data_IF_769219318712
#
_entry.id   IF_769219318712
#
_cell.length_a   1.000
_cell.length_b   1.000
_cell.length_c   1.000
_cell.angle_alpha   90.00
_cell.angle_beta   90.00
_cell.angle_gamma   90.00
#
_symmetry.space_group_name_H-M   'P 1'
#
loop_
_entity.id
_entity.type
_entity.pdbx_description
1 polymer ?
#
# COMPACT_ATOMS: atom_id res chain seq x y z
N UNK A 1 -3.53 -25.22 -12.23
CA UNK A 1 -4.48 -25.11 -11.11
C UNK A 1 -3.89 -24.43 -10.13
N UNK A 2 -3.50 -23.07 -9.67
CA UNK A 2 -2.91 -22.63 -8.39
C UNK A 2 -4.30 -22.79 -7.51
N UNK A 3 -3.76 -23.71 -5.61
CA UNK A 3 -4.45 -24.03 -5.12
C UNK A 3 -5.33 -23.00 -4.07
N UNK A 4 -6.41 -22.52 -4.32
CA UNK A 4 -7.35 -21.61 -3.22
C UNK A 4 -7.54 -22.68 -2.64
N UNK A 5 -6.54 -22.64 -1.33
CA UNK A 5 -6.53 -23.03 -0.21
C UNK A 5 -7.36 -22.53 0.73
N UNK A 6 -8.43 -22.55 1.48
CA UNK A 6 -9.50 -22.03 2.31
C UNK A 6 -9.13 -20.74 2.90
N UNK A 7 -9.13 -20.00 3.17
CA UNK A 7 -9.26 -18.95 3.95
C UNK A 7 -9.61 -19.44 4.93
N UNK A 8 -8.75 -19.95 6.44
CA UNK A 8 -9.28 -20.32 7.79
C UNK A 8 -9.44 -19.03 8.40
N UNK A 9 -10.70 -18.33 8.94
CA UNK A 9 -10.39 -17.87 9.69
C UNK A 9 -10.21 -17.47 10.64
N UNK A 10 -9.37 -17.12 11.13
CA UNK A 10 -9.00 -16.12 12.52
C UNK A 10 -9.30 -14.48 12.17
N UNK A 11 -9.84 -14.17 13.71
CA UNK A 11 -9.95 -12.93 13.48
C UNK A 11 -9.01 -11.95 12.53
N UNK A 12 -9.98 -10.55 12.18
CA UNK A 12 -9.20 -9.18 11.78
C UNK A 12 -7.45 -9.19 12.61
N UNK A 13 -6.45 -9.06 11.33
CA UNK A 13 -4.92 -8.77 12.67
C UNK A 13 -4.87 -7.28 12.05
N UNK A 14 -5.22 -6.31 12.50
CA UNK A 14 -4.92 -4.68 12.21
C UNK A 14 -3.99 -4.19 12.54
N UNK A 15 -3.25 -5.30 13.53
CA UNK A 15 -1.85 -4.65 13.26
C UNK A 15 -1.45 -5.03 12.16
N UNK A 16 -0.94 -6.20 11.91
CA UNK A 16 -0.60 -6.76 10.21
C UNK A 16 -1.04 -5.85 9.23
N UNK A 17 -1.86 -5.20 9.43
CA UNK A 17 -2.50 -4.36 8.43
C UNK A 17 -1.43 -2.74 8.42
N UNK A 18 -1.54 -2.52 9.81
CA UNK A 18 -1.03 -1.49 10.06
C UNK A 18 1.00 -1.71 9.21
N UNK A 19 1.26 -2.67 9.53
CA UNK A 19 2.52 -2.60 9.37
C UNK A 19 3.05 -3.26 7.72
N UNK A 20 1.63 -3.23 6.76
CA UNK A 20 1.46 -3.38 5.96
C UNK A 20 1.61 -1.93 5.14
N UNK A 21 1.40 -0.44 5.73
CA UNK A 21 1.89 0.38 4.57
C UNK A 21 2.99 1.13 5.08
N UNK A 22 4.04 0.51 6.53
CA UNK A 22 4.86 0.83 6.39
C UNK A 22 6.47 0.09 6.19
N UNK A 23 6.08 -1.20 6.15
CA UNK A 23 7.09 -2.40 5.62
C UNK A 23 5.75 -3.28 4.72
N UNK A 24 5.18 -2.96 3.55
CA UNK A 24 4.38 -3.75 2.70
C UNK A 24 5.12 -5.34 2.72
N UNK A 25 6.53 -5.40 2.83
CA UNK A 25 6.95 -7.20 2.52
C UNK A 25 6.90 -7.76 3.55
N UNK A 26 6.85 -7.15 4.78
CA UNK A 26 6.48 -7.39 6.11
C UNK A 26 5.60 -9.08 5.84
N UNK A 27 4.09 -8.59 5.46
CA UNK A 27 2.92 -9.71 5.25
C UNK A 27 2.94 -9.79 4.35
N UNK A 28 3.81 -9.95 3.40
CA UNK A 28 4.27 -10.93 2.00
C UNK A 28 5.36 -11.96 2.12
N UNK A 29 6.33 -11.48 3.58
CA UNK A 29 6.88 -12.66 4.08
C UNK A 29 6.83 -13.47 5.02
N UNK A 30 6.03 -13.15 6.00
CA UNK A 30 4.99 -13.87 6.78
C UNK A 30 4.26 -14.66 6.55
N UNK A 31 3.27 -14.76 5.42
CA UNK A 31 2.65 -15.56 4.72
C UNK A 31 1.40 -14.95 5.11
N UNK A 32 0.97 -13.94 5.88
CA UNK A 32 -0.42 -13.49 6.50
C UNK A 32 -1.27 -12.83 5.27
N UNK A 33 -0.80 -12.41 4.09
CA UNK A 33 -1.45 -12.22 3.15
C UNK A 33 -2.58 -13.23 2.61
N UNK A 34 -1.75 -14.63 2.72
CA UNK A 34 -2.66 -16.01 2.27
C UNK A 34 -3.67 -16.22 3.16
N UNK A 35 -3.64 -15.57 4.73
CA UNK A 35 -4.71 -16.22 6.10
C UNK A 35 -5.33 -15.36 6.24
N UNK A 36 -5.24 -13.86 6.01
CA UNK A 36 -6.21 -12.64 6.04
C UNK A 36 -6.63 -11.74 5.09
N UNK A 37 -7.52 -11.87 4.45
CA UNK A 37 -7.95 -11.08 3.50
C UNK A 37 -8.15 -9.47 3.40
N UNK A 38 -8.33 -8.94 4.64
CA UNK A 38 -8.09 -7.64 5.42
C UNK A 38 -6.36 -7.10 5.16
N UNK A 39 -5.79 -8.23 5.63
CA UNK A 39 -4.25 -8.14 5.33
C UNK A 39 -3.70 -7.64 4.10
N UNK A 40 -4.09 -8.54 3.09
CA UNK A 40 -3.68 -9.01 1.92
C UNK A 40 -4.27 -7.39 1.05
N UNK A 41 -5.61 -6.99 1.68
CA UNK A 41 -5.92 -5.75 0.98
C UNK A 41 -4.92 -4.77 1.25
N UNK A 42 -4.94 -4.41 2.45
CA UNK A 42 -3.76 -3.55 2.83
C UNK A 42 -2.24 -3.65 2.28
N UNK A 43 -1.89 -4.90 2.00
CA UNK A 43 -0.71 -5.01 1.70
C UNK A 43 -0.57 -4.43 0.16
N UNK A 44 -1.82 -4.93 -0.56
CA UNK A 44 -1.87 -4.20 -1.99
C UNK A 44 -1.39 -3.21 -2.14
N UNK A 45 -2.61 -1.67 -1.05
CA UNK A 45 -2.34 -0.83 -1.07
C UNK A 45 -1.19 -0.09 -0.96
N UNK A 46 -0.63 -0.80 0.37
CA UNK A 46 1.01 -0.15 0.60
C UNK A 46 2.23 -0.74 -0.04
N UNK A 47 1.65 -1.43 -1.25
CA UNK A 47 2.62 -1.80 -2.10
C UNK A 47 2.13 -0.68 -3.16
N UNK A 48 1.30 -0.61 -3.86
CA UNK A 48 0.99 0.92 -4.86
C UNK A 48 1.29 2.12 -4.51
N UNK A 49 1.44 2.41 -2.84
CA UNK A 49 1.94 3.64 -2.27
C UNK A 49 3.53 3.66 -2.76
N UNK A 50 3.80 2.74 -2.20
CA UNK A 50 5.71 2.08 -2.72
C UNK A 50 5.72 2.29 -4.13
N UNK A 51 5.41 2.09 -4.97
CA UNK A 51 5.44 1.81 -6.35
C UNK A 51 5.84 3.24 -6.98
N UNK A 52 4.26 3.80 -6.49
CA UNK A 52 4.11 5.76 -6.89
C UNK A 52 5.07 6.69 -6.62
N UNK A 53 5.70 6.08 -5.09
CA UNK A 53 7.05 7.00 -4.17
C UNK A 53 8.39 6.41 -5.11
N UNK A 54 8.32 5.15 -6.06
CA UNK A 54 9.39 4.87 -6.46
C UNK A 54 8.90 5.13 -8.02
N UNK A 55 8.31 5.60 -8.73
CA UNK A 55 8.01 6.32 -9.84
C UNK A 55 8.38 7.91 -9.70
N UNK A 56 7.55 8.35 -8.77
CA UNK A 56 8.06 9.66 -8.29
C UNK A 56 9.45 10.16 -7.77
N UNK A 57 10.39 9.49 -7.65
CA UNK A 57 11.30 9.87 -7.27
C UNK A 57 12.22 9.29 -8.95
N UNK A 58 12.06 8.10 -9.62
CA UNK A 58 12.70 8.46 -10.90
C UNK A 58 12.49 8.96 -11.63
N UNK A 59 10.97 9.71 -11.73
CA UNK A 59 10.56 11.08 -12.59
C UNK A 59 11.34 12.11 -12.27
N UNK A 60 11.60 12.39 -11.14
CA UNK A 60 12.41 12.88 -10.71
C UNK A 60 14.01 13.38 -10.74
N UNK A 61 14.56 12.09 -11.61
CA UNK A 61 15.55 12.69 -11.68
C UNK A 61 16.32 13.21 -13.21
N UNK A 62 14.83 12.91 -14.34
CA UNK A 62 14.82 13.40 -15.59
C UNK A 62 14.48 15.03 -15.63
N UNK A 63 13.68 15.60 -14.68
CA UNK A 63 13.30 16.92 -14.23
C UNK A 63 14.73 17.51 -13.65
N UNK A 64 14.92 18.83 -14.58
CA UNK A 64 15.68 19.93 -13.78
C UNK A 64 15.58 20.15 -12.28
N UNK A 65 16.77 20.08 -11.92
CA UNK A 65 16.66 20.11 -10.18
C UNK A 65 16.02 21.89 -9.71
N UNK A 66 15.64 22.93 -10.60
CA UNK A 66 15.16 23.31 -9.77
C UNK A 66 12.98 23.48 -9.87
N UNK A 67 13.24 23.12 -10.95
CA UNK A 67 11.67 22.41 -10.90
C UNK A 67 11.23 21.39 -9.74
N UNK A 68 12.10 20.43 -9.75
CA UNK A 68 11.42 19.16 -9.10
C UNK A 68 11.38 19.54 -7.76
N UNK A 69 12.36 20.71 -7.31
CA UNK A 69 12.43 20.99 -5.87
C UNK A 69 11.09 21.50 -5.20
N UNK A 70 11.07 22.60 -6.45
CA UNK A 70 9.51 23.36 -5.94
C UNK A 70 8.57 22.49 -6.20
N UNK A 71 7.91 20.93 -6.90
CA UNK A 71 7.33 20.37 -6.67
C UNK A 71 7.02 19.23 -5.79
N UNK A 72 8.26 18.62 -5.13
CA UNK A 72 8.52 17.68 -4.53
C UNK A 72 8.53 17.55 -2.97
N UNK A 73 7.89 18.88 -3.02
CA UNK A 73 7.03 18.60 -1.40
C UNK A 73 5.98 18.97 -1.28
N UNK A 74 5.51 19.29 -2.72
CA UNK A 74 3.76 19.18 -2.69
C UNK A 74 3.48 17.21 -2.94
N UNK A 75 4.46 16.84 -4.04
CA UNK A 75 3.81 15.41 -3.71
C UNK A 75 4.62 14.55 -3.01
N UNK A 76 5.15 14.98 -1.88
CA UNK A 76 5.67 14.48 -0.73
C UNK A 76 4.60 14.64 0.07
N UNK A 77 3.84 15.59 0.22
CA UNK A 77 2.58 15.91 1.68
C UNK A 77 1.60 14.81 0.68
N UNK A 78 1.25 14.72 -0.80
CA UNK A 78 0.43 13.95 -0.87
C UNK A 78 0.50 12.77 -0.84
N UNK A 79 1.46 12.03 -0.99
CA UNK A 79 2.24 10.56 -0.41
C UNK A 79 1.69 10.21 1.02
N UNK A 80 1.77 11.55 1.88
CA UNK A 80 1.87 11.61 3.11
C UNK A 80 0.38 11.29 3.90
N UNK A 81 -0.15 12.00 3.23
CA UNK A 81 -1.36 12.08 3.12
C UNK A 81 -2.62 10.87 2.43
N UNK A 82 -2.05 9.94 1.87
CA UNK A 82 -1.97 9.02 1.55
C UNK A 82 -1.89 7.69 2.32
N UNK A 83 -1.05 8.26 3.16
CA UNK A 83 -0.16 6.91 3.98
C UNK A 83 -1.39 6.92 4.81
N UNK A 84 -1.62 8.18 5.36
CA UNK A 84 -2.43 8.60 6.94
C UNK A 84 -3.59 8.00 6.41
N UNK A 85 -4.15 8.27 5.35
CA UNK A 85 -5.88 7.57 5.28
C UNK A 85 -5.46 5.66 5.00
N UNK A 86 -4.51 5.19 4.67
CA UNK A 86 -4.56 3.99 4.06
C UNK A 86 -4.60 3.44 5.89
N UNK A 87 -3.60 4.50 6.64
CA UNK A 87 -3.31 3.82 8.19
C UNK A 87 -4.50 4.40 9.02
N UNK A 88 -5.42 5.09 8.55
CA UNK A 88 -6.98 5.28 9.38
C UNK A 88 -7.90 4.06 8.73
N UNK A 89 -7.72 4.27 7.81
CA UNK A 89 -8.45 3.10 7.25
C UNK A 89 -8.18 1.48 7.91
N UNK A 90 -7.17 1.28 7.80
CA UNK A 90 -6.60 -0.27 8.85
C UNK A 90 -7.32 -0.02 10.06
N UNK A 91 -6.60 1.09 10.86
CA UNK A 91 -7.08 1.04 12.11
C UNK A 91 -8.17 0.77 12.16
N UNK A 92 -8.80 1.70 11.18
CA UNK A 92 -10.83 1.55 11.24
C UNK A 92 -11.79 0.08 11.16
N UNK A 93 -10.61 -0.80 10.47
CA UNK A 93 -11.13 -1.97 9.94
C UNK A 93 -11.57 -1.87 8.79
N UNK A 94 -11.26 -0.78 7.80
CA UNK A 94 -11.90 -0.86 6.81
C UNK A 94 -11.12 -1.19 5.62
N UNK A 95 -11.84 -1.40 4.63
CA UNK A 95 -11.01 -2.22 3.31
C UNK A 95 -11.41 -1.01 1.92
N UNK A 96 -10.72 0.36 2.63
CA UNK A 96 -11.55 1.36 1.33
C UNK A 96 -10.25 1.44 0.99
N UNK A 97 -10.16 1.54 -0.44
CA UNK A 97 -9.23 2.06 -1.45
C UNK A 97 -8.43 3.52 -1.23
N UNK A 98 -7.14 3.66 -1.21
CA UNK A 98 -6.70 4.54 -1.34
C UNK A 98 -6.80 5.89 -2.60
N UNK A 99 -7.43 6.74 -1.86
CA UNK A 99 -7.39 8.32 -3.32
C UNK A 99 -6.83 7.98 -4.35
N UNK A 100 -7.73 8.20 -5.40
CA UNK A 100 -6.68 8.33 -6.90
C UNK A 100 -5.95 7.07 -7.16
N UNK A 101 -5.33 6.37 -6.35
CA UNK A 101 -4.69 5.40 -6.74
C UNK A 101 -5.02 4.06 -6.17
N UNK A 102 -6.00 3.73 -5.63
CA UNK A 102 -6.24 2.50 -4.90
C UNK A 102 -6.78 1.60 -5.42
N UNK A 103 -7.04 1.77 -7.09
CA UNK A 103 -7.76 1.04 -7.68
C UNK A 103 -6.58 0.04 -8.82
N UNK A 104 -5.52 0.72 -9.01
CA UNK A 104 -3.76 0.38 -9.04
C UNK A 104 -3.87 -1.74 -8.20
N UNK A 105 -4.14 -1.20 -7.12
CA UNK A 105 -3.74 -2.58 -6.21
C UNK A 105 -4.66 -3.45 -7.00
N UNK A 106 -5.53 -3.58 -8.32
CA UNK A 106 -6.02 -4.84 -8.54
C UNK A 106 -5.13 -5.77 -9.22
N UNK A 107 -4.02 -5.08 -10.36
CA UNK A 107 -2.69 -5.66 -10.75
C UNK A 107 -2.48 -6.83 -10.48
N UNK A 108 -2.33 -6.59 -8.80
CA UNK A 108 -1.69 -7.59 -7.91
C UNK A 108 -2.52 -9.04 -7.86
N UNK A 109 -2.09 -10.36 -8.16
CA UNK A 109 -3.18 -11.30 -8.33
C UNK A 109 -2.49 -12.39 -6.97
N UNK A 110 -1.67 -11.87 -5.98
CA UNK A 110 -1.56 -12.67 -4.73
C UNK A 110 -2.45 -12.64 -4.01
#
# INVERSE_FOLDING_TARGET
MASDAPIVGGGKNTAMAVIAYILFFVPLLTGDTKKDAFVKFHTKQGLVLFLLGVLINVVGWIIPFYFWFSISWILSLGMLALLIVGIVNAVNGKQEPLPVIGRFSDVFKF
#
